data_IF_071737498294
#
_entry.id   IF_071737498294
#
_cell.length_a   1.000
_cell.length_b   1.000
_cell.length_c   1.000
_cell.angle_alpha   90.00
_cell.angle_beta   90.00
_cell.angle_gamma   90.00
#
_symmetry.space_group_name_H-M   'P 1'
#
loop_
_entity.id
_entity.type
_entity.pdbx_description
1 polymer ?
#
# COMPACT_ATOMS: atom_id res chain seq x y z
N UNK A 1 6.48 -13.00 5.40
CA UNK A 1 5.82 -12.12 6.29
C UNK A 1 6.61 -12.27 7.31
N UNK A 2 7.11 -10.96 7.77
CA UNK A 2 7.64 -10.71 9.01
C UNK A 2 7.14 -9.54 9.81
N UNK A 3 6.22 -9.64 11.19
CA UNK A 3 5.58 -9.07 11.77
C UNK A 3 6.29 -7.94 12.69
N UNK A 4 6.04 -6.65 12.32
CA UNK A 4 6.46 -5.70 13.32
C UNK A 4 5.70 -4.71 14.07
N UNK A 5 5.97 -4.78 15.18
CA UNK A 5 4.72 -3.75 15.56
C UNK A 5 4.29 -2.18 15.56
N UNK A 6 2.79 -1.89 15.54
CA UNK A 6 2.79 -0.32 14.89
C UNK A 6 3.94 0.47 15.25
N UNK A 7 4.12 1.03 16.79
CA UNK A 7 4.88 1.65 17.32
C UNK A 7 6.16 1.17 16.65
N UNK A 8 6.93 0.25 16.53
CA UNK A 8 8.30 0.45 15.80
C UNK A 8 8.35 0.56 14.51
N UNK A 9 7.00 0.62 13.61
CA UNK A 9 7.39 1.01 12.03
C UNK A 9 7.01 2.31 12.13
N UNK A 10 6.64 3.12 13.03
CA UNK A 10 6.28 4.45 13.04
C UNK A 10 7.72 5.20 13.11
N UNK A 11 8.33 5.00 14.50
CA UNK A 11 9.81 4.42 14.83
C UNK A 11 10.67 5.06 14.08
N UNK A 12 10.44 3.73 12.92
CA UNK A 12 11.26 3.40 11.49
C UNK A 12 11.12 5.19 10.65
N UNK A 13 10.26 5.47 10.42
CA UNK A 13 9.90 6.31 9.38
C UNK A 13 10.20 7.54 9.93
N UNK A 14 10.08 8.06 11.29
CA UNK A 14 10.68 9.04 12.16
C UNK A 14 12.43 9.06 11.79
N UNK A 15 13.09 7.90 11.82
CA UNK A 15 14.41 8.09 11.58
C UNK A 15 14.42 7.91 10.29
N UNK A 16 13.91 7.63 9.56
CA UNK A 16 13.90 7.87 7.53
C UNK A 16 13.45 9.37 7.42
N UNK A 17 13.51 10.70 8.43
CA UNK A 17 13.16 11.50 8.50
C UNK A 17 11.38 11.87 7.46
N UNK A 18 10.63 10.89 7.50
CA UNK A 18 8.88 11.03 6.80
C UNK A 18 8.64 12.18 7.58
N UNK A 19 8.04 13.12 6.76
CA UNK A 19 7.36 14.16 7.44
C UNK A 19 6.11 13.82 8.16
N UNK A 20 5.93 14.81 9.42
CA UNK A 20 5.62 14.06 10.62
C UNK A 20 3.72 13.70 10.14
N UNK A 21 3.01 14.94 9.41
CA UNK A 21 1.80 14.58 8.88
C UNK A 21 1.78 13.34 8.15
N UNK A 22 2.34 12.70 7.09
CA UNK A 22 2.80 11.26 6.90
C UNK A 22 2.41 10.43 8.02
N UNK A 23 3.25 10.40 8.96
CA UNK A 23 3.46 9.21 9.99
C UNK A 23 2.17 9.44 10.85
N UNK A 24 2.39 10.50 10.74
CA UNK A 24 0.39 10.61 11.60
C UNK A 24 -0.87 10.11 10.96
N UNK A 25 -0.90 10.15 9.40
CA UNK A 25 -1.83 9.24 8.66
C UNK A 25 -1.35 7.85 9.13
N UNK A 26 -0.23 7.58 8.67
CA UNK A 26 0.22 5.83 8.57
C UNK A 26 -0.35 5.58 9.90
N UNK A 27 -0.08 6.00 11.31
CA UNK A 27 -0.33 5.22 12.30
C UNK A 27 -2.08 5.51 12.44
N UNK A 28 -2.70 6.37 12.33
CA UNK A 28 -4.01 6.33 12.16
C UNK A 28 -4.64 5.72 11.12
N UNK A 29 -4.02 5.41 9.92
CA UNK A 29 -4.71 4.62 9.14
C UNK A 29 -4.75 3.05 9.43
N UNK A 30 -3.16 2.67 9.99
CA UNK A 30 -3.49 1.33 10.31
C UNK A 30 -4.51 0.78 12.08
N UNK A 31 -4.43 2.44 12.94
CA UNK A 31 -4.98 2.03 13.92
C UNK A 31 -6.71 1.66 13.55
N UNK A 32 -7.23 2.80 13.05
CA UNK A 32 -8.69 3.18 13.14
C UNK A 32 -8.77 2.91 11.67
N UNK A 33 -8.54 2.49 10.40
CA UNK A 33 -9.10 2.48 8.92
C UNK A 33 -8.93 0.86 8.64
N UNK A 34 -7.78 -0.05 9.08
CA UNK A 34 -7.38 -0.99 8.52
C UNK A 34 -8.37 -1.54 9.48
N UNK A 35 -8.86 -1.66 10.86
CA UNK A 35 -9.50 -2.80 11.89
C UNK A 35 -11.17 -2.01 11.79
N UNK A 36 -11.19 -0.91 11.08
CA UNK A 36 -12.86 -0.92 11.20
C UNK A 36 -13.70 -2.14 10.22
N UNK A 37 -14.60 -1.91 11.03
CA UNK A 37 -15.95 -2.79 10.56
C UNK A 37 -16.21 -2.87 8.93
N UNK A 38 -16.13 -4.10 8.33
CA UNK A 38 -16.71 -3.90 7.08
C UNK A 38 -15.76 -3.81 5.99
N UNK A 39 -14.54 -3.18 6.54
CA UNK A 39 -13.68 -2.66 5.33
C UNK A 39 -12.59 -4.29 4.57
N UNK A 40 -13.26 -5.09 5.18
CA UNK A 40 -12.59 -6.75 5.02
C UNK A 40 -13.38 -7.47 4.22
N UNK A 41 -15.19 -6.70 4.25
CA UNK A 41 -15.88 -7.29 3.50
C UNK A 41 -15.64 -7.95 1.70
N UNK A 42 -15.40 -8.67 1.29
CA UNK A 42 -15.63 -8.93 0.10
C UNK A 42 -17.04 -8.63 -0.70
N UNK A 43 -17.24 -7.53 -1.97
CA UNK A 43 -18.29 -7.22 -2.45
C UNK A 43 -18.56 -7.44 -3.71
N UNK A 44 -19.27 -7.54 -4.35
CA UNK A 44 -19.44 -7.79 -6.43
C UNK A 44 -19.89 -6.23 -7.01
N UNK A 45 -19.97 -5.36 -6.07
CA UNK A 45 -20.19 -4.05 -6.60
C UNK A 45 -19.57 -3.53 -7.67
N UNK A 46 -18.16 -3.51 -8.04
CA UNK A 46 -17.36 -3.40 -9.29
C UNK A 46 -18.10 -3.95 -10.36
N UNK A 47 -18.38 -5.23 -10.07
CA UNK A 47 -19.06 -5.79 -11.83
C UNK A 47 -20.24 -5.49 -11.97
N UNK A 48 -21.44 -5.11 -10.61
CA UNK A 48 -22.24 -4.02 -10.58
C UNK A 48 -22.56 -3.50 -11.37
N UNK A 49 -21.23 -2.30 -11.01
CA UNK A 49 -21.72 -0.74 -11.37
C UNK A 49 -20.33 -0.95 -12.42
N UNK A 50 -19.44 -1.48 -13.35
CA UNK A 50 -18.67 -1.34 -14.07
C UNK A 50 -18.60 -2.21 -15.07
N UNK A 51 -19.99 -3.46 -14.91
CA UNK A 51 -19.27 -4.61 -15.80
C UNK A 51 -18.54 -5.67 -15.99
N UNK A 52 -17.08 -5.65 -14.95
CA UNK A 52 -16.23 -6.21 -14.95
C UNK A 52 -15.77 -6.37 -13.86
N UNK A 53 -14.98 -7.87 -13.53
CA UNK A 53 -14.69 -8.37 -12.80
C UNK A 53 -13.85 -7.21 -11.60
N UNK A 54 -13.37 -6.74 -10.10
CA UNK A 54 -12.59 -6.16 -9.87
C UNK A 54 -11.25 -6.84 -10.56
N UNK A 55 -10.59 -6.33 -10.59
CA UNK A 55 -8.65 -6.30 -10.84
C UNK A 55 -8.41 -7.24 -9.92
N UNK A 56 -7.41 -8.66 -9.86
CA UNK A 56 -7.04 -9.18 -9.25
C UNK A 56 -5.46 -8.77 -8.89
N UNK A 57 -5.08 -8.59 -7.48
CA UNK A 57 -3.90 -8.05 -6.67
C UNK A 57 -2.86 -8.59 -8.10
N UNK A 58 -2.67 -9.53 -7.96
CA UNK A 58 -1.49 -10.55 -8.71
C UNK A 58 -1.26 -9.91 -9.63
N UNK A 59 -2.56 -9.46 -10.78
CA UNK A 59 -2.59 -9.25 -12.04
C UNK A 59 -2.52 -7.88 -11.97
N UNK A 60 -2.83 -6.76 -10.93
CA UNK A 60 -2.09 -5.40 -11.07
C UNK A 60 -0.53 -5.38 -10.73
N UNK A 61 -0.30 -6.11 -10.07
CA UNK A 61 1.29 -6.27 -9.99
C UNK A 61 2.37 -6.81 -10.65
N UNK A 62 2.10 -7.71 -12.09
CA UNK A 62 2.13 -8.12 -12.90
C UNK A 62 2.53 -7.09 -14.23
N UNK A 63 1.15 -6.64 -14.48
CA UNK A 63 1.26 -5.26 -15.55
C UNK A 63 1.65 -4.14 -14.57
N UNK A 64 1.71 -4.00 -14.03
CA UNK A 64 2.73 -2.83 -13.36
C UNK A 64 4.37 -2.95 -13.38
N UNK A 65 4.63 -4.17 -13.36
CA UNK A 65 6.27 -4.47 -13.27
C UNK A 65 6.64 -4.33 -14.65
N UNK A 66 5.76 -5.04 -16.05
CA UNK A 66 6.14 -4.94 -16.87
C UNK A 66 6.45 -3.10 -17.32
N UNK A 67 5.71 -2.14 -16.79
CA UNK A 67 6.02 -1.21 -16.51
C UNK A 67 7.39 -0.30 -16.80
N UNK A 68 8.28 -1.49 -15.87
CA UNK A 68 9.54 -0.78 -15.88
C UNK A 68 9.39 0.33 -14.22
N UNK A 69 8.42 0.73 -13.91
CA UNK A 69 8.83 1.42 -12.71
C UNK A 69 9.03 0.89 -11.41
N UNK A 70 9.15 -0.17 -11.62
CA UNK A 70 10.04 -0.77 -10.00
C UNK A 70 11.30 -0.59 -10.18
N UNK A 71 11.80 -0.52 -11.65
CA UNK A 71 13.53 -0.89 -11.97
C UNK A 71 14.07 0.08 -11.95
N UNK A 72 14.94 -0.13 -10.70
CA UNK A 72 16.10 1.19 -10.40
C UNK A 72 16.34 1.99 -11.94
N UNK A 73 16.58 3.11 -11.91
CA UNK A 73 17.57 3.73 -12.99
C UNK A 73 18.66 3.72 -12.14
N UNK A 74 19.91 2.98 -13.06
CA UNK A 74 21.11 2.98 -12.92
C UNK A 74 21.59 4.22 -13.21
N UNK A 75 22.29 5.15 -12.29
CA UNK A 75 22.76 6.35 -13.07
C UNK A 75 24.32 6.06 -13.35
N UNK A 76 24.36 6.26 -14.96
CA UNK A 76 25.31 5.92 -15.74
C UNK A 76 26.39 6.76 -14.89
N UNK A 77 27.50 6.25 -13.93
CA UNK A 77 28.51 7.06 -13.46
C UNK A 77 29.45 6.83 -15.00
N UNK A 78 29.36 8.44 -15.03
CA UNK A 78 30.90 8.84 -15.65
C UNK A 78 32.21 9.53 -14.96
#
# INVERSE_FOLDING_TARGET
FSPISLPAYLQMLEQLQVPADYIWLIGYLFKEVLAAEGNHLVTHDIEKVLGRKAKDFSEYVRDTAATGVWTPRVAETT
#
